data_IF_501981431446
#
_entry.id   IF_501981431446
#
_cell.length_a   1.000
_cell.length_b   1.000
_cell.length_c   1.000
_cell.angle_alpha   90.00
_cell.angle_beta   90.00
_cell.angle_gamma   90.00
#
_symmetry.space_group_name_H-M   'P 1'
#
loop_
_entity.id
_entity.type
_entity.pdbx_description
1 polymer ?
#
# COMPACT_ATOMS: atom_id res chain seq x y z
N UNK A 1 -10.67 13.99 17.50
CA UNK A 1 -9.35 13.92 18.35
C UNK A 1 -9.43 12.23 18.58
N UNK A 2 -8.66 11.71 17.64
CA UNK A 2 -7.88 10.43 18.09
C UNK A 2 -8.15 9.70 19.69
N UNK A 3 -8.54 8.74 19.64
CA UNK A 3 -8.38 7.75 20.63
C UNK A 3 -7.64 7.33 21.24
N UNK A 4 -6.38 7.61 21.70
CA UNK A 4 -5.09 7.03 21.43
C UNK A 4 -4.94 5.74 22.09
N UNK A 5 -5.72 5.89 22.47
CA UNK A 5 -5.42 4.16 23.59
C UNK A 5 -6.39 3.20 21.96
N UNK A 6 -7.54 3.03 21.50
CA UNK A 6 -8.02 2.40 20.87
C UNK A 6 -7.28 2.45 19.28
N UNK A 7 -6.54 3.97 18.99
CA UNK A 7 -6.07 3.67 17.87
C UNK A 7 -4.51 2.82 18.04
N UNK A 8 -3.77 3.30 19.11
CA UNK A 8 -2.94 2.31 19.16
C UNK A 8 -3.08 0.49 19.33
N UNK A 9 -4.13 -0.07 20.28
CA UNK A 9 -4.55 -1.12 20.22
C UNK A 9 -4.80 -1.44 18.74
N UNK A 10 -5.65 -1.09 17.66
CA UNK A 10 -6.09 -1.14 16.82
C UNK A 10 -4.67 -1.51 15.85
N UNK A 11 -4.13 -0.85 15.77
CA UNK A 11 -2.62 -0.47 14.84
C UNK A 11 -2.00 -1.98 15.51
N UNK A 12 -1.99 -2.14 16.75
CA UNK A 12 -0.68 -3.46 17.17
C UNK A 12 -1.44 -4.57 16.41
N UNK A 13 -2.93 -4.87 16.59
CA UNK A 13 -3.30 -6.07 16.40
C UNK A 13 -3.16 -6.06 14.65
N UNK A 14 -3.18 -4.81 13.58
CA UNK A 14 -2.93 -4.74 12.48
C UNK A 14 -1.57 -5.18 12.37
N UNK A 15 -0.77 -4.90 13.05
CA UNK A 15 0.78 -5.44 12.64
C UNK A 15 1.25 -6.47 13.45
N UNK A 16 0.49 -7.21 14.64
CA UNK A 16 0.42 -8.42 14.96
C UNK A 16 0.31 -9.57 13.59
N UNK A 17 -0.98 -9.34 13.05
CA UNK A 17 -1.75 -10.38 12.07
C UNK A 17 -0.58 -9.82 11.02
N UNK A 18 0.35 -8.65 10.38
CA UNK A 18 0.66 -8.59 9.39
C UNK A 18 2.72 -9.30 9.45
N UNK A 19 2.49 -9.02 11.11
CA UNK A 19 3.93 -9.73 11.53
C UNK A 19 4.42 -11.16 10.93
N UNK A 20 3.13 -12.11 10.76
CA UNK A 20 2.90 -13.30 10.60
C UNK A 20 3.21 -13.58 9.03
N UNK A 21 3.78 -12.29 8.17
CA UNK A 21 4.26 -12.85 7.22
C UNK A 21 5.16 -13.99 6.83
N UNK A 22 5.02 -15.05 6.39
CA UNK A 22 6.36 -15.54 6.28
C UNK A 22 7.59 -15.31 5.40
N UNK A 23 7.82 -14.25 4.79
CA UNK A 23 8.61 -13.72 3.43
C UNK A 23 8.91 -12.41 4.40
N UNK A 24 10.44 -12.83 4.70
CA UNK A 24 11.17 -11.85 5.57
C UNK A 24 11.88 -10.72 4.62
N UNK A 25 12.25 -9.83 5.05
CA UNK A 25 13.00 -8.32 4.51
C UNK A 25 14.01 -7.97 5.19
N UNK A 26 15.28 -8.24 5.03
CA UNK A 26 16.27 -7.42 5.93
C UNK A 26 16.01 -6.54 5.75
N UNK A 27 16.06 -5.70 7.07
CA UNK A 27 16.67 -4.44 7.81
C UNK A 27 17.38 -3.95 8.77
N UNK A 28 18.58 -3.22 8.31
CA UNK A 28 19.82 -3.12 9.42
C UNK A 28 20.01 -4.26 10.04
N UNK A 29 20.68 -5.45 9.46
CA UNK A 29 20.32 -6.88 9.57
C UNK A 29 20.01 -7.59 10.18
N UNK A 30 18.58 -7.22 10.63
CA UNK A 30 17.46 -8.15 11.34
C UNK A 30 16.26 -8.61 10.12
N UNK A 31 15.71 -9.46 10.35
CA UNK A 31 15.06 -10.06 9.58
C UNK A 31 13.60 -9.55 10.04
N UNK A 32 12.96 -8.89 9.23
CA UNK A 32 11.29 -8.88 9.85
C UNK A 32 10.22 -8.63 8.18
N UNK A 33 8.87 -9.10 8.82
CA UNK A 33 7.98 -9.65 8.04
C UNK A 33 7.84 -8.20 6.74
N UNK A 34 7.72 -8.97 5.62
CA UNK A 34 7.90 -8.00 4.45
C UNK A 34 6.20 -6.75 4.73
N UNK A 35 5.37 -7.64 5.09
CA UNK A 35 4.25 -7.09 5.19
C UNK A 35 3.74 -5.55 5.55
N UNK A 36 3.98 -6.16 7.17
CA UNK A 36 4.86 -4.91 7.83
C UNK A 36 5.32 -4.26 7.83
N UNK A 37 6.40 -4.17 6.93
CA UNK A 37 7.65 -3.30 6.79
C UNK A 37 6.36 -2.10 5.90
N UNK A 38 6.09 -3.04 4.79
CA UNK A 38 5.09 -2.12 3.82
C UNK A 38 3.99 -1.74 4.55
N UNK A 39 3.62 -2.12 5.42
CA UNK A 39 2.20 -1.30 5.91
C UNK A 39 2.91 -0.05 6.75
N UNK A 40 4.28 0.01 7.54
CA UNK A 40 4.74 0.99 7.82
C UNK A 40 5.39 2.13 7.28
N UNK A 41 5.81 2.09 5.74
CA UNK A 41 6.23 2.84 5.14
C UNK A 41 5.09 3.60 4.59
N UNK A 42 4.07 2.65 4.22
CA UNK A 42 2.50 3.53 4.11
C UNK A 42 2.15 4.02 4.79
N UNK A 43 2.28 3.88 6.06
CA UNK A 43 2.00 4.95 6.53
C UNK A 43 2.85 6.68 6.84
N UNK A 44 3.94 6.32 6.90
CA UNK A 44 5.11 7.26 6.87
C UNK A 44 5.11 8.12 5.94
N UNK A 45 4.15 7.37 4.92
CA UNK A 45 4.36 8.28 3.12
C UNK A 45 3.32 9.04 3.22
N UNK A 46 1.99 8.51 4.20
CA UNK A 46 0.50 8.97 4.24
C UNK A 46 0.99 10.55 5.41
N UNK A 47 1.93 10.00 6.17
CA UNK A 47 1.71 11.78 7.41
C UNK A 47 2.69 12.69 6.66
N UNK A 48 3.61 12.37 5.51
CA UNK A 48 4.57 13.04 4.78
C UNK A 48 3.50 13.81 3.37
N UNK A 49 2.26 12.79 2.81
CA UNK A 49 1.40 13.66 1.86
C UNK A 49 0.48 14.66 2.37
N UNK A 50 0.23 14.13 3.74
CA UNK A 50 -1.15 14.89 4.62
C UNK A 50 -0.68 15.23 5.49
N UNK A 51 -0.55 16.74 5.85
CA UNK A 51 -0.43 17.09 7.32
C UNK A 51 -0.90 16.86 8.47
N UNK A 52 -2.95 16.95 8.29
CA UNK A 52 -3.29 15.67 9.69
C UNK A 52 -4.29 14.71 8.45
N UNK A 53 -3.32 13.84 8.65
CA UNK A 53 -4.45 12.53 8.58
C UNK A 53 -5.15 12.15 9.15
N UNK A 54 -6.22 11.95 8.86
CA UNK A 54 -7.70 11.29 9.70
C UNK A 54 -7.31 10.20 10.12
N UNK A 55 -7.49 9.57 11.57
CA UNK A 55 -7.82 7.97 12.08
C UNK A 55 -8.20 7.17 10.53
N UNK A 56 -9.09 7.36 10.51
CA UNK A 56 -9.35 6.40 9.43
C UNK A 56 -8.20 5.70 8.28
N UNK A 57 -7.69 7.04 7.54
CA UNK A 57 -6.74 7.26 6.69
C UNK A 57 -5.60 6.24 7.37
N UNK A 58 -5.13 6.79 8.42
CA UNK A 58 -3.88 5.95 9.22
C UNK A 58 -4.41 4.40 9.18
N UNK A 59 -5.26 4.08 9.52
CA UNK A 59 -6.33 2.43 9.95
C UNK A 59 -6.26 2.23 8.63
N UNK A 60 -6.68 2.70 7.53
CA UNK A 60 -7.01 2.36 6.06
C UNK A 60 -5.13 2.09 5.64
N UNK A 61 -4.08 3.10 5.87
CA UNK A 61 -2.71 2.87 5.86
C UNK A 61 -2.18 1.58 5.93
N UNK A 62 -2.19 0.93 7.14
CA UNK A 62 -1.66 0.04 7.87
C UNK A 62 -2.61 -1.29 7.27
N UNK A 63 -3.91 -1.51 7.20
CA UNK A 63 -4.46 -2.79 6.77
C UNK A 63 -4.70 -2.40 5.47
N UNK A 64 -4.32 -1.67 4.32
CA UNK A 64 -4.72 -2.06 3.34
C UNK A 64 -4.00 -3.07 2.09
N UNK A 65 -2.65 -4.08 2.90
CA UNK A 65 -2.28 -4.90 2.34
C UNK A 65 -2.06 -6.01 3.07
N UNK A 66 -3.20 -6.08 4.64
CA UNK A 66 -3.02 -7.12 5.71
C UNK A 66 -3.47 -8.34 5.15
N UNK A 67 -2.45 -9.36 6.01
CA UNK A 67 -1.81 -10.56 5.44
C UNK A 67 -2.22 -10.94 3.97
N UNK A 68 -1.62 -10.47 3.34
CA UNK A 68 -1.48 -10.36 1.76
C UNK A 68 -1.05 -12.02 1.36
N UNK A 69 -0.31 -12.40 1.55
CA UNK A 69 0.05 -13.79 1.35
C UNK A 69 -0.92 -15.27 1.46
N UNK A 70 -2.04 -14.35 2.29
CA UNK A 70 -3.40 -15.31 2.14
C UNK A 70 -3.87 -15.53 0.49
N UNK A 71 -3.98 -14.73 -0.15
CA UNK A 71 -4.59 -14.78 -1.23
C UNK A 71 -3.21 -14.68 -2.58
N UNK A 72 -2.37 -16.06 -3.01
CA UNK A 72 -1.14 -16.15 -3.82
C UNK A 72 -2.03 -15.61 -5.04
N UNK A 73 -0.83 -15.14 -5.82
CA UNK A 73 -0.90 -14.60 -7.17
C UNK A 73 -1.30 -15.84 -8.04
N UNK A 74 -0.65 -16.95 -7.94
CA UNK A 74 -0.52 -18.33 -8.55
C UNK A 74 -2.07 -18.74 -8.42
N UNK A 75 -3.57 -18.70 -7.75
CA UNK A 75 -4.30 -19.19 -7.52
C UNK A 75 -5.18 -18.22 -8.59
N UNK A 76 -4.66 -17.12 -9.64
CA UNK A 76 -5.42 -16.95 -10.83
C UNK A 76 -4.65 -17.21 -11.89
N UNK A 77 -5.79 -16.96 -12.98
CA UNK A 77 -5.01 -16.99 -14.35
C UNK A 77 -4.05 -15.97 -14.63
N UNK A 78 -3.02 -16.26 -15.37
CA UNK A 78 -1.68 -15.25 -15.87
C UNK A 78 -2.27 -14.29 -16.81
N UNK A 79 -3.43 -13.82 -17.07
CA UNK A 79 -4.29 -13.03 -18.01
C UNK A 79 -4.30 -11.59 -16.51
N UNK A 80 -4.42 -10.93 -17.91
CA UNK A 80 -5.26 -9.50 -17.78
C UNK A 80 -6.30 -9.54 -16.80
N UNK A 81 -7.12 -10.05 -16.96
CA UNK A 81 -9.01 -10.46 -16.73
C UNK A 81 -8.54 -11.04 -15.17
N UNK A 82 -7.30 -12.31 -15.02
CA UNK A 82 -7.11 -12.71 -14.16
C UNK A 82 -6.62 -11.87 -12.92
N UNK A 83 -5.57 -11.24 -13.36
CA UNK A 83 -4.87 -10.17 -12.47
C UNK A 83 -5.64 -9.62 -11.69
N UNK A 84 -6.91 -8.84 -12.87
CA UNK A 84 -8.12 -8.03 -11.86
C UNK A 84 -8.65 -8.30 -10.93
N UNK A 85 -9.14 -9.93 -11.04
CA UNK A 85 -10.05 -10.49 -10.28
C UNK A 85 -9.24 -10.55 -8.77
N UNK A 86 -7.91 -11.18 -9.46
CA UNK A 86 -7.29 -11.41 -7.57
C UNK A 86 -6.74 -9.83 -7.01
N UNK A 87 -6.62 -8.91 -7.83
CA UNK A 87 -6.48 -7.67 -7.01
C UNK A 87 -7.49 -7.21 -6.33
N UNK A 88 -9.26 -7.30 -7.17
CA UNK A 88 -10.38 -7.55 -6.13
C UNK A 88 -10.52 -8.27 -4.58
N UNK A 89 -10.10 -9.41 -5.20
CA UNK A 89 -10.31 -10.41 -3.78
C UNK A 89 -9.31 -10.12 -3.08
N UNK A 90 -8.18 -9.53 -3.18
CA UNK A 90 -7.16 -8.82 -2.51
C UNK A 90 -7.96 -8.19 -1.34
N UNK A 91 -8.01 -7.32 -2.57
CA UNK A 91 -8.88 -5.68 -1.69
C UNK A 91 -9.74 -6.29 -0.99
N UNK A 92 -10.62 -6.85 -1.16
CA UNK A 92 -12.17 -7.49 -0.43
C UNK A 92 -11.46 -8.59 1.07
N UNK A 93 -10.71 -8.71 1.02
CA UNK A 93 -9.90 -10.05 2.20
C UNK A 93 -9.12 -8.60 2.85
N UNK A 94 -8.45 -7.80 2.51
CA UNK A 94 -7.95 -6.80 3.03
C UNK A 94 -8.83 -5.86 4.31
N UNK A 95 -9.97 -5.64 3.47
CA UNK A 95 -10.90 -4.56 4.39
C UNK A 95 -12.16 -5.65 4.99
N UNK A 96 -12.13 -6.93 4.83
CA UNK A 96 -12.73 -7.47 6.19
C UNK A 96 -11.84 -7.72 7.25
N UNK A 97 -10.75 -8.39 6.89
CA UNK A 97 -10.12 -8.31 7.87
C UNK A 97 -9.42 -7.02 8.64
N UNK A 98 -9.29 -5.96 8.05
CA UNK A 98 -9.52 -4.96 8.73
C UNK A 98 -10.49 -4.18 9.76
N UNK A 99 -11.55 -4.65 8.89
CA UNK A 99 -13.18 -4.39 9.57
C UNK A 99 -13.48 -4.91 10.92
N UNK A 100 -12.75 -6.82 10.87
CA UNK A 100 -12.81 -7.49 11.49
C UNK A 100 -12.11 -6.87 12.99
N UNK A 101 -10.82 -6.66 12.58
CA UNK A 101 -9.42 -5.73 13.90
C UNK A 101 -10.40 -5.03 14.48
N UNK A 102 -11.21 -3.96 13.83
CA UNK A 102 -11.66 -2.46 14.18
C UNK A 102 -13.10 -2.86 15.34
N UNK A 103 -13.87 -3.75 14.24
CA UNK A 103 -14.76 -4.25 15.01
C UNK A 103 -14.83 -4.54 16.44
N UNK A 104 -13.54 -5.96 16.92
CA UNK A 104 -13.20 -6.06 17.84
C UNK A 104 -12.80 -5.01 18.98
N UNK A 105 -11.60 -4.36 18.52
CA UNK A 105 -11.59 -2.97 19.09
C UNK A 105 -12.35 -1.85 19.65
N UNK A 106 -13.96 -1.94 19.28
CA UNK A 106 -14.74 -1.31 19.57
C UNK A 106 -15.20 -0.15 18.70
N UNK A 107 -14.98 -0.54 17.13
CA UNK A 107 -14.77 1.22 16.63
C UNK A 107 -16.37 1.25 15.86
N UNK A 108 -16.83 2.43 16.06
CA UNK A 108 -18.11 2.64 14.73
C UNK A 108 -18.14 2.40 13.63
N UNK A 109 -19.54 1.13 13.63
CA UNK A 109 -20.05 1.25 11.89
C UNK A 109 -19.40 2.31 10.91
N UNK A 110 -19.79 3.67 11.18
CA UNK A 110 -19.19 4.77 10.38
C UNK A 110 -17.55 4.60 10.50
N UNK A 111 -16.74 4.57 11.05
CA UNK A 111 -15.27 4.33 11.18
C UNK A 111 -14.95 3.35 10.21
N UNK A 112 -15.32 2.04 10.57
CA UNK A 112 -15.12 0.65 9.69
C UNK A 112 -16.03 0.90 8.20
N UNK A 113 -16.71 1.54 8.02
CA UNK A 113 -16.95 1.94 7.13
C UNK A 113 -16.32 2.37 5.81
N UNK A 114 -15.89 3.67 6.39
CA UNK A 114 -14.53 4.40 5.92
C UNK A 114 -13.35 3.64 5.55
N UNK A 115 -13.05 3.18 6.80
CA UNK A 115 -11.69 2.62 6.69
C UNK A 115 -11.54 1.18 5.33
N UNK A 116 -13.00 0.71 5.28
CA UNK A 116 -13.39 -0.19 4.42
C UNK A 116 -13.20 0.66 3.11
N UNK A 117 -14.07 1.57 2.52
CA UNK A 117 -14.15 2.08 1.52
C UNK A 117 -12.46 2.87 0.76
N UNK A 118 -11.87 3.37 1.82
CA UNK A 118 -10.42 3.45 1.68
C UNK A 118 -9.79 2.12 0.95
N UNK A 119 -9.90 1.39 1.83
CA UNK A 119 -8.65 -0.31 1.22
C UNK A 119 -9.45 -0.60 0.31
N UNK A 120 -10.65 -0.58 -0.07
CA UNK A 120 -11.40 -1.07 -1.67
C UNK A 120 -11.35 -0.08 -2.45
N UNK A 121 -10.62 1.04 -2.14
CA UNK A 121 -10.50 1.83 -3.34
C UNK A 121 -11.80 2.42 -4.36
N UNK A 122 -12.65 2.58 -3.28
CA UNK A 122 -13.71 3.37 -3.26
C UNK A 122 -13.64 4.88 -4.22
N UNK A 123 -13.96 5.32 -5.68
CA UNK A 123 -14.32 6.83 -5.30
C UNK A 123 -12.70 7.29 -5.27
N UNK A 124 -11.83 6.45 -4.99
CA UNK A 124 -10.06 7.15 -4.64
C UNK A 124 -9.82 8.15 -5.85
N UNK A 125 -9.94 8.38 -6.98
CA UNK A 125 -9.87 9.37 -7.35
C UNK A 125 -10.25 11.00 -6.85
N UNK A 126 -11.52 11.23 -6.55
CA UNK A 126 -12.20 12.14 -5.92
C UNK A 126 -12.68 12.42 -4.73
N UNK A 127 -11.53 11.42 -4.01
CA UNK A 127 -11.62 11.58 -2.51
C UNK A 127 -10.07 11.52 -2.24
N UNK A 128 -10.10 13.25 -1.36
CA UNK A 128 -8.48 13.76 -1.38
C UNK A 128 -7.82 12.37 -0.32
N UNK A 129 -8.14 11.17 0.56
CA UNK A 129 -7.92 10.70 1.15
C UNK A 129 -7.01 9.56 0.10
N UNK A 130 -8.32 8.63 -0.48
CA UNK A 130 -8.13 7.76 -1.04
C UNK A 130 -6.95 8.15 -2.22
N UNK A 131 -6.29 9.74 -2.49
CA UNK A 131 -5.61 9.90 -3.18
C UNK A 131 -4.42 9.71 -2.85
N UNK A 132 -4.58 10.40 -1.62
CA UNK A 132 -2.95 10.67 -0.52
C UNK A 132 -2.32 8.86 -0.43
N UNK A 133 -3.42 7.70 0.02
CA UNK A 133 -3.38 6.34 0.00
C UNK A 133 -2.82 6.09 -0.67
N UNK A 134 -3.41 5.78 -2.01
CA UNK A 134 -2.73 5.33 -3.69
C UNK A 134 -1.38 5.98 -3.83
N UNK A 135 -1.36 7.45 -3.73
CA UNK A 135 0.22 7.76 -3.67
C UNK A 135 1.53 7.16 -3.20
N UNK A 136 0.53 7.15 -1.64
CA UNK A 136 1.29 6.73 -0.54
C UNK A 136 2.15 5.21 -1.01
N UNK A 137 1.24 4.15 -1.41
CA UNK A 137 1.47 2.76 -2.27
C UNK A 137 2.39 2.96 -3.53
N UNK A 138 2.12 3.94 -4.24
CA UNK A 138 2.94 4.46 -5.48
C UNK A 138 4.68 4.34 -5.17
N UNK A 139 4.47 5.35 -3.83
CA UNK A 139 6.23 5.78 -3.50
C UNK A 139 6.69 4.59 -2.87
N UNK A 140 5.84 3.54 -1.77
CA UNK A 140 6.85 2.51 -1.49
C UNK A 140 6.69 1.70 -2.48
N UNK A 141 6.03 1.12 -3.42
CA UNK A 141 6.13 0.48 -4.31
C UNK A 141 7.72 0.86 -5.08
N UNK A 142 7.39 2.22 -5.47
CA UNK A 142 8.75 2.66 -6.77
C UNK A 142 10.53 2.43 -5.57
N UNK A 143 10.28 2.72 -4.14
CA UNK A 143 11.15 2.78 -3.28
C UNK A 143 11.68 1.52 -2.98
N UNK A 144 10.76 0.46 -2.65
CA UNK A 144 11.64 -0.68 -2.17
C UNK A 144 11.55 -1.87 -2.99
N UNK A 145 10.68 -1.82 -3.96
CA UNK A 145 10.10 -3.23 -5.09
C UNK A 145 10.69 -2.77 -6.14
N UNK A 146 10.99 -1.37 -7.15
CA UNK A 146 11.36 -1.17 -8.15
C UNK A 146 12.86 -2.20 -8.78
N UNK A 147 13.61 -1.83 -7.71
CA UNK A 147 14.81 -2.48 -7.94
C UNK A 147 14.99 -3.76 -8.00
N UNK A 148 14.10 -4.93 -6.92
CA UNK A 148 13.68 -6.08 -7.85
C UNK A 148 13.48 -6.73 -8.70
N UNK A 149 12.07 -5.95 -9.56
CA UNK A 149 11.79 -6.15 -10.05
C UNK A 149 12.53 -6.18 -12.24
N UNK A 150 13.69 -5.54 -11.61
CA UNK A 150 14.17 -5.33 -12.89
C UNK A 150 15.38 -6.31 -13.17
N UNK A 151 15.70 -7.05 -12.28
CA UNK A 151 15.81 -8.63 -12.38
C UNK A 151 15.65 -9.22 -13.22
N UNK A 152 13.79 -9.37 -12.33
CA UNK A 152 13.01 -10.27 -13.44
C UNK A 152 12.10 -9.97 -14.17
N UNK A 153 12.25 -8.82 -14.60
CA UNK A 153 11.40 -8.37 -15.95
C UNK A 153 11.98 -7.60 -17.31
N UNK A 154 11.65 -7.87 -17.99
CA UNK A 154 12.21 -7.11 -19.75
C UNK A 154 11.87 -5.41 -19.08
N UNK A 155 12.89 -4.75 -19.56
CA UNK A 155 12.96 -3.43 -19.13
C UNK A 155 11.80 -2.58 -20.07
N UNK A 156 11.14 -3.04 -21.15
CA UNK A 156 10.22 -2.31 -21.58
C UNK A 156 8.95 -2.74 -20.65
N UNK A 157 8.43 -3.90 -20.11
CA UNK A 157 7.85 -4.06 -19.16
C UNK A 157 7.96 -3.41 -17.89
N UNK A 158 8.81 -3.13 -17.29
CA UNK A 158 9.01 -2.31 -16.25
C UNK A 158 8.71 -0.91 -16.67
N UNK A 159 8.85 -0.83 -17.79
CA UNK A 159 8.72 1.14 -18.30
C UNK A 159 7.56 1.00 -18.40
N UNK A 160 6.37 0.02 -18.75
CA UNK A 160 4.86 0.46 -18.93
C UNK A 160 4.27 0.14 -17.60
N UNK A 161 5.24 -0.82 -16.71
CA UNK A 161 4.53 -0.68 -15.34
C UNK A 161 4.51 1.15 -14.61
N UNK A 162 5.84 1.44 -14.92
CA UNK A 162 5.61 3.05 -14.21
C UNK A 162 4.93 3.62 -15.16
N UNK A 163 4.98 3.87 -16.12
CA UNK A 163 3.71 4.88 -16.66
C UNK A 163 2.69 4.17 -15.98
N UNK A 164 2.19 3.29 -16.16
CA UNK A 164 0.98 3.25 -14.97
C UNK A 164 0.94 3.48 -13.86
N UNK A 165 1.97 3.02 -13.14
CA UNK A 165 1.75 3.64 -11.50
C UNK A 165 2.22 5.49 -11.74
N UNK A 166 2.86 6.41 -12.45
CA UNK A 166 2.71 7.13 -12.87
C UNK A 166 1.37 8.02 -12.94
N UNK A 167 0.64 7.36 -13.51
CA UNK A 167 -0.77 7.85 -14.31
C UNK A 167 -1.39 7.86 -13.09
N UNK A 168 -1.55 7.08 -11.72
CA UNK A 168 -2.30 7.49 -11.13
C UNK A 168 -2.03 8.27 -10.08
N UNK A 169 -1.15 8.93 -10.15
CA UNK A 169 -0.02 9.46 -8.86
C UNK A 169 -1.09 11.11 -9.24
N UNK A 170 -1.05 11.94 -7.73
CA UNK A 170 -1.31 13.26 -7.68
C UNK A 170 -0.04 13.81 -8.08
N UNK A 171 -0.44 15.38 -8.65
CA UNK A 171 0.64 16.12 -8.24
C UNK A 171 1.49 16.03 -7.39
N UNK A 172 0.91 16.22 -6.05
CA UNK A 172 2.00 15.74 -4.64
C UNK A 172 2.90 14.85 -4.64
N UNK A 173 2.15 13.62 -5.17
CA UNK A 173 3.22 12.30 -5.08
C UNK A 173 4.16 12.21 -6.09
N UNK A 174 3.88 13.06 -7.60
CA UNK A 174 4.78 12.59 -8.79
C UNK A 174 5.86 13.73 -8.00
N UNK A 175 6.03 14.55 -7.32
CA UNK A 175 7.14 15.52 -6.85
C UNK A 175 7.57 15.14 -5.97
N UNK A 176 7.26 14.29 -5.12
CA UNK A 176 7.89 12.68 -4.06
C UNK A 176 8.61 12.29 -5.06
N UNK A 177 7.89 11.71 -5.96
CA UNK A 177 8.56 10.74 -6.75
C UNK A 177 9.89 10.91 -7.71
N UNK A 178 9.56 12.14 -7.93
CA UNK A 178 10.91 12.64 -8.82
C UNK A 178 12.04 12.79 -7.68
N UNK A 179 11.62 12.63 -6.15
CA UNK A 179 12.89 13.33 -5.38
C UNK A 179 13.80 11.93 -4.14
N UNK A 180 12.76 10.94 -4.93
CA UNK A 180 13.57 9.54 -4.41
C UNK A 180 14.90 9.28 -4.63
N UNK A 181 15.48 8.11 -3.68
CA UNK A 181 16.51 8.01 -3.98
C UNK A 181 16.48 6.50 -4.64
N UNK A 182 16.85 6.29 -5.60
CA UNK A 182 16.75 5.29 -6.74
C UNK A 182 18.38 5.03 -7.01
N UNK A 183 18.41 3.68 -7.45
CA UNK A 183 19.42 3.63 -8.28
C UNK A 183 19.47 4.25 -9.67
N UNK A 184 20.59 4.22 -9.89
CA UNK A 184 20.72 5.09 -11.45
C UNK A 184 19.98 4.54 -12.42
N UNK A 185 19.89 3.07 -12.47
CA UNK A 185 19.05 2.33 -13.36
C UNK A 185 17.54 2.47 -13.03
N UNK A 186 17.06 2.58 -11.87
CA UNK A 186 16.15 3.08 -11.51
C UNK A 186 15.23 4.20 -12.46
N UNK A 187 15.77 5.63 -11.59
CA UNK A 187 15.54 6.70 -11.69
C UNK A 187 15.83 6.81 -13.56
N UNK A 188 16.93 6.13 -14.43
CA UNK A 188 16.51 5.97 -15.86
C UNK A 188 14.79 5.68 -16.31
N UNK A 189 14.87 4.44 -15.83
CA UNK A 189 13.36 3.78 -16.37
C UNK A 189 11.96 4.60 -15.47
N UNK A 190 12.52 5.77 -14.79
CA UNK A 190 10.98 6.35 -14.22
C UNK A 190 11.56 7.86 -14.96
N UNK A 191 12.50 8.20 -15.55
CA UNK A 191 12.63 9.19 -16.67
C UNK A 191 12.25 8.62 -17.87
N UNK A 192 12.34 7.75 -18.33
CA UNK A 192 11.45 7.12 -19.38
C UNK A 192 10.16 6.36 -19.49
N UNK A 193 9.32 6.55 -18.31
CA UNK A 193 8.16 6.56 -18.01
C UNK A 193 7.66 7.84 -17.84
N UNK A 194 8.55 8.86 -17.61
CA UNK A 194 7.67 10.00 -18.15
C UNK A 194 7.83 10.71 -19.19
N UNK A 195 8.31 10.58 -19.90
CA UNK A 195 8.27 10.84 -21.77
C UNK A 195 7.29 9.86 -21.91
#
# INVERSE_FOLDING_TARGET
MIDDERFAEAIRRIDEANGEDPRRELVDGTAQARELLFARRVCDWVRKLVAEPSEELLLAARGHTLQRWMIPRDRYPKTTPGYRQWRKALAAFHADQAAGILQEVGYSETTITRVRALILREDWRDDPEGRALEDADCLVFLETKLEGYLDEWEEKKTVNILKKTLRKMSPAGLGHAGSLRLSDRCAELLRQAKS
#
